data_IF_942922794921
#
_entry.id   IF_942922794921
#
_cell.length_a   1.000
_cell.length_b   1.000
_cell.length_c   1.000
_cell.angle_alpha   90.00
_cell.angle_beta   90.00
_cell.angle_gamma   90.00
#
_symmetry.space_group_name_H-M   'P 1'
#
loop_
_entity.id
_entity.type
_entity.pdbx_description
1 polymer ?
2 non-polymer ?
3 non-polymer ?
4 water ?
#
# COMPACT_ATOMS: atom_id res chain seq x y z
N UNK A 1 -9.37 9.96 -2.43
CA UNK A 1 -8.20 10.06 -3.35
C UNK A 1 -8.54 9.73 -4.79
N UNK A 2 -7.54 9.85 -5.66
CA UNK A 2 -7.67 9.52 -7.07
C UNK A 2 -7.10 8.12 -7.28
N UNK A 3 -7.98 7.12 -7.41
CA UNK A 3 -7.53 5.73 -7.53
C UNK A 3 -6.94 5.40 -8.91
N UNK A 4 -7.20 6.25 -9.89
CA UNK A 4 -6.62 6.10 -11.22
C UNK A 4 -5.14 6.44 -11.16
N UNK A 5 -4.84 7.61 -10.62
CA UNK A 5 -3.47 8.01 -10.33
C UNK A 5 -2.84 7.00 -9.38
N UNK A 6 -3.61 6.57 -8.37
CA UNK A 6 -3.14 5.57 -7.40
C UNK A 6 -2.70 4.26 -8.04
N UNK A 7 -3.49 3.77 -8.99
CA UNK A 7 -3.14 2.54 -9.70
C UNK A 7 -1.83 2.68 -10.49
N UNK A 8 -1.66 3.83 -11.14
CA UNK A 8 -0.43 4.10 -11.90
C UNK A 8 0.79 4.12 -10.97
N UNK A 9 0.66 4.81 -9.84
CA UNK A 9 1.73 4.85 -8.83
C UNK A 9 2.01 3.44 -8.32
N UNK A 10 0.95 2.67 -8.09
CA UNK A 10 1.11 1.30 -7.60
C UNK A 10 1.88 0.45 -8.60
N UNK A 11 1.49 0.53 -9.87
CA UNK A 11 2.15 -0.27 -10.89
C UNK A 11 3.64 0.07 -11.01
N UNK A 12 3.97 1.34 -10.81
CA UNK A 12 5.35 1.80 -10.96
C UNK A 12 6.23 1.58 -9.73
N UNK A 13 5.62 1.50 -8.54
CA UNK A 13 6.39 1.53 -7.29
C UNK A 13 6.14 0.37 -6.33
N UNK A 14 5.03 -0.35 -6.52
CA UNK A 14 4.56 -1.31 -5.52
C UNK A 14 4.34 -2.72 -6.04
N UNK A 15 3.98 -2.84 -7.32
CA UNK A 15 3.56 -4.13 -7.86
C UNK A 15 4.67 -5.18 -7.91
N UNK A 16 5.93 -4.75 -7.95
CA UNK A 16 7.04 -5.72 -7.94
C UNK A 16 7.03 -6.57 -6.67
N UNK A 17 6.71 -5.96 -5.53
CA UNK A 17 6.61 -6.68 -4.26
C UNK A 17 5.18 -7.07 -3.88
N UNK A 18 4.19 -6.39 -4.45
CA UNK A 18 2.80 -6.54 -4.02
C UNK A 18 1.83 -6.87 -5.17
N UNK A 19 2.33 -7.46 -6.27
CA UNK A 19 1.44 -7.81 -7.39
C UNK A 19 0.26 -8.65 -6.93
N UNK A 20 -0.92 -8.33 -7.44
CA UNK A 20 -2.14 -9.04 -7.08
C UNK A 20 -2.52 -8.86 -5.62
N UNK A 21 -1.91 -7.87 -4.97
CA UNK A 21 -2.14 -7.58 -3.56
C UNK A 21 -1.43 -8.52 -2.60
N UNK A 22 -0.46 -9.27 -3.10
CA UNK A 22 0.26 -10.23 -2.25
C UNK A 22 1.49 -9.56 -1.63
N UNK A 23 2.41 -10.36 -1.10
CA UNK A 23 3.66 -9.81 -0.57
C UNK A 23 4.80 -10.78 -0.83
N UNK A 24 5.65 -10.41 -1.79
CA UNK A 24 6.74 -11.29 -2.23
C UNK A 24 7.72 -11.61 -1.11
N UNK A 25 8.06 -10.58 -0.34
CA UNK A 25 9.17 -10.64 0.61
C UNK A 25 8.74 -11.16 1.98
N UNK A 26 7.52 -10.83 2.39
CA UNK A 26 6.96 -11.30 3.65
C UNK A 26 5.58 -11.86 3.35
N UNK A 27 5.52 -13.13 2.93
CA UNK A 27 4.32 -13.73 2.32
C UNK A 27 2.98 -13.56 3.03
N UNK A 28 2.98 -13.55 4.36
CA UNK A 28 1.72 -13.42 5.07
C UNK A 28 1.22 -11.98 5.17
N UNK A 29 2.13 -11.02 5.00
CA UNK A 29 1.79 -9.62 5.24
C UNK A 29 1.33 -8.96 3.95
N UNK A 30 0.23 -9.48 3.42
CA UNK A 30 -0.27 -9.07 2.11
C UNK A 30 -1.09 -7.80 2.20
N UNK A 31 -1.58 -7.35 1.04
CA UNK A 31 -2.46 -6.19 0.98
C UNK A 31 -3.93 -6.59 0.98
N UNK A 32 -4.21 -7.88 1.21
CA UNK A 32 -5.58 -8.33 1.40
C UNK A 32 -6.14 -7.71 2.68
N UNK A 33 -7.44 -7.44 2.68
CA UNK A 33 -8.05 -6.72 3.80
C UNK A 33 -7.82 -7.41 5.15
N UNK A 34 -7.87 -8.73 5.15
CA UNK A 34 -7.67 -9.51 6.37
C UNK A 34 -6.24 -9.38 6.89
N UNK A 35 -5.28 -9.32 5.97
CA UNK A 35 -3.88 -9.17 6.36
C UNK A 35 -3.60 -7.75 6.86
N UNK A 36 -4.19 -6.75 6.21
CA UNK A 36 -4.10 -5.38 6.72
C UNK A 36 -4.65 -5.29 8.13
N UNK A 37 -5.78 -5.95 8.38
CA UNK A 37 -6.37 -5.95 9.72
C UNK A 37 -5.39 -6.50 10.75
N UNK A 38 -4.65 -7.54 10.38
CA UNK A 38 -3.77 -8.25 11.31
C UNK A 38 -2.39 -7.64 11.48
N UNK A 39 -1.80 -7.20 10.38
CA UNK A 39 -0.37 -6.92 10.32
C UNK A 39 0.01 -5.46 10.10
N UNK A 40 -0.94 -4.61 9.68
CA UNK A 40 -0.61 -3.20 9.47
C UNK A 40 -0.83 -2.42 10.75
N UNK A 41 0.19 -1.69 11.20
CA UNK A 41 0.06 -0.85 12.38
C UNK A 41 -1.07 0.15 12.17
N UNK A 42 -2.01 0.20 13.11
CA UNK A 42 -3.16 1.08 12.97
C UNK A 42 -4.34 0.48 12.22
N UNK A 43 -4.15 -0.72 11.67
CA UNK A 43 -5.21 -1.43 10.97
C UNK A 43 -5.52 -0.96 9.56
N UNK A 44 -6.70 -1.33 9.08
CA UNK A 44 -7.08 -1.18 7.68
C UNK A 44 -7.65 0.22 7.42
N UNK A 45 -6.78 1.22 7.36
CA UNK A 45 -7.22 2.59 7.09
C UNK A 45 -6.29 3.26 6.08
N UNK A 46 -6.80 4.24 5.34
CA UNK A 46 -5.94 5.01 4.43
C UNK A 46 -4.79 5.68 5.20
N UNK A 47 -5.09 6.24 6.37
CA UNK A 47 -4.08 6.86 7.22
C UNK A 47 -2.94 5.89 7.58
N UNK A 48 -3.28 4.66 7.93
CA UNK A 48 -2.26 3.67 8.30
C UNK A 48 -1.42 3.28 7.09
N UNK A 49 -2.07 3.15 5.92
CA UNK A 49 -1.36 2.85 4.67
C UNK A 49 -0.40 3.99 4.30
N UNK A 50 -0.87 5.23 4.40
CA UNK A 50 -0.03 6.39 4.13
C UNK A 50 1.21 6.40 5.03
N UNK A 51 1.02 6.12 6.31
CA UNK A 51 2.14 6.12 7.25
C UNK A 51 3.21 5.10 6.84
N UNK A 52 2.78 3.89 6.52
CA UNK A 52 3.74 2.87 6.14
C UNK A 52 4.41 3.12 4.80
N UNK A 53 3.65 3.62 3.83
CA UNK A 53 4.25 3.97 2.54
C UNK A 53 5.28 5.09 2.72
N UNK A 54 4.95 6.08 3.54
CA UNK A 54 5.82 7.24 3.68
C UNK A 54 7.14 6.87 4.36
N UNK A 55 7.05 6.14 5.47
CA UNK A 55 8.24 5.85 6.27
C UNK A 55 8.91 4.50 6.05
N UNK A 56 8.22 3.60 5.35
CA UNK A 56 8.70 2.23 5.18
C UNK A 56 8.57 1.42 6.46
N UNK A 57 8.93 0.14 6.37
CA UNK A 57 9.01 -0.72 7.53
C UNK A 57 9.77 -1.98 7.17
N UNK A 58 10.85 -2.24 7.90
CA UNK A 58 11.67 -3.43 7.68
C UNK A 58 12.14 -3.52 6.23
N UNK A 59 11.80 -4.59 5.52
CA UNK A 59 12.22 -4.74 4.13
C UNK A 59 11.48 -3.82 3.16
N UNK A 60 10.38 -3.21 3.61
CA UNK A 60 9.67 -2.27 2.75
C UNK A 60 10.32 -0.89 2.81
N UNK A 61 10.77 -0.37 1.65
CA UNK A 61 11.40 0.94 1.67
C UNK A 61 10.44 2.09 1.96
N UNK A 62 11.02 3.20 2.40
CA UNK A 62 10.29 4.46 2.54
C UNK A 62 10.11 5.12 1.19
N UNK A 63 8.94 5.70 0.98
CA UNK A 63 8.62 6.40 -0.27
C UNK A 63 8.53 7.91 -0.11
N UNK A 64 8.81 8.42 1.09
CA UNK A 64 8.75 9.86 1.37
C UNK A 64 9.68 10.72 0.53
N UNK A 65 10.78 10.15 0.05
CA UNK A 65 11.66 10.87 -0.89
C UNK A 65 11.26 10.76 -2.35
N UNK A 66 10.81 9.56 -2.73
CA UNK A 66 10.50 9.26 -4.13
C UNK A 66 9.17 9.86 -4.57
N UNK A 67 8.20 9.89 -3.65
CA UNK A 67 6.84 10.31 -3.97
C UNK A 67 6.44 11.56 -3.19
N UNK A 68 5.49 12.31 -3.75
CA UNK A 68 4.88 13.41 -3.02
C UNK A 68 3.81 12.89 -2.07
N UNK A 69 3.40 13.73 -1.14
CA UNK A 69 2.34 13.34 -0.23
C UNK A 69 1.02 13.10 -0.96
N UNK A 70 0.78 13.85 -2.03
CA UNK A 70 -0.39 13.60 -2.87
C UNK A 70 -0.32 12.22 -3.53
N UNK A 71 0.83 11.88 -4.11
CA UNK A 71 1.01 10.57 -4.74
C UNK A 71 0.81 9.45 -3.72
N UNK A 72 1.34 9.65 -2.52
CA UNK A 72 1.20 8.65 -1.46
C UNK A 72 -0.27 8.49 -1.06
N UNK A 73 -0.99 9.61 -0.96
CA UNK A 73 -2.41 9.56 -0.62
C UNK A 73 -3.21 8.83 -1.68
N UNK A 74 -2.86 9.06 -2.94
CA UNK A 74 -3.55 8.41 -4.05
C UNK A 74 -3.29 6.91 -4.11
N UNK A 75 -2.04 6.50 -3.93
CA UNK A 75 -1.75 5.07 -3.89
C UNK A 75 -2.41 4.41 -2.68
N UNK A 76 -2.46 5.11 -1.54
CA UNK A 76 -3.15 4.57 -0.37
C UNK A 76 -4.64 4.33 -0.64
N UNK A 77 -5.28 5.28 -1.31
CA UNK A 77 -6.69 5.13 -1.70
C UNK A 77 -6.89 3.91 -2.60
N UNK A 78 -6.00 3.75 -3.58
CA UNK A 78 -6.07 2.60 -4.46
C UNK A 78 -5.91 1.27 -3.72
N UNK A 79 -4.96 1.22 -2.78
CA UNK A 79 -4.71 0.00 -2.02
C UNK A 79 -5.93 -0.35 -1.17
N UNK A 80 -6.49 0.64 -0.48
CA UNK A 80 -7.67 0.36 0.34
C UNK A 80 -8.87 -0.11 -0.48
N UNK A 81 -9.15 0.56 -1.59
CA UNK A 81 -10.26 0.17 -2.46
C UNK A 81 -10.04 -1.23 -3.03
N UNK A 82 -8.81 -1.53 -3.42
CA UNK A 82 -8.47 -2.85 -3.96
C UNK A 82 -8.60 -3.94 -2.89
N UNK A 83 -8.16 -3.64 -1.67
CA UNK A 83 -8.35 -4.55 -0.54
C UNK A 83 -9.84 -4.84 -0.30
N UNK A 84 -10.66 -3.79 -0.32
CA UNK A 84 -12.10 -3.96 -0.12
C UNK A 84 -12.71 -4.79 -1.24
N UNK A 85 -12.09 -4.73 -2.41
CA UNK A 85 -12.53 -5.45 -3.61
C UNK A 85 -11.90 -6.83 -3.75
N UNK A 86 -11.12 -7.24 -2.75
CA UNK A 86 -10.46 -8.54 -2.79
C UNK A 86 -9.40 -8.71 -3.87
N UNK A 87 -8.87 -7.59 -4.39
CA UNK A 87 -7.85 -7.62 -5.45
C UNK A 87 -8.29 -8.46 -6.66
X LIG B 1 5.72 15.41 3.26
X LIG C 1 4.85 -2.74 0.93
X LIG C 1 3.93 -4.11 3.88
X LIG C 1 1.95 -0.97 0.81
X LIG C 1 6.08 -0.95 -1.72
X LIG C 1 7.52 -4.89 0.69
X LIG C 1 3.26 -2.57 2.12
X LIG C 1 3.04 -3.27 3.28
X LIG C 1 1.73 -2.94 3.80
X LIG C 1 1.18 -2.05 2.96
X LIG C 1 2.13 -1.79 1.89
X LIG C 1 -0.22 -1.39 3.07
X LIG C 1 1.12 -3.57 5.08
X LIG C 1 0.71 -5.01 4.70
X LIG C 1 0.42 -5.92 5.88
X LIG C 1 0.89 -5.62 7.00
X LIG C 1 -0.30 -6.95 5.70
X LIG C 1 4.16 -1.23 -0.24
X LIG C 1 2.89 -0.69 -0.16
X LIG C 1 2.74 0.26 -1.25
X LIG C 1 3.88 0.28 -1.96
X LIG C 1 4.79 -0.65 -1.33
X LIG C 1 1.45 1.06 -1.52
X LIG C 1 4.16 1.15 -3.21
X LIG C 1 4.33 2.48 -2.96
X LIG C 1 6.52 -2.86 -0.23
X LIG C 1 6.77 -2.08 -1.34
X LIG C 1 7.88 -2.65 -2.06
X LIG C 1 8.29 -3.76 -1.43
X LIG C 1 7.44 -3.91 -0.26
X LIG C 1 8.47 -2.07 -3.37
X LIG C 1 9.43 -4.71 -1.92
X LIG C 1 10.73 -4.30 -1.79
X LIG C 1 5.59 -4.26 2.08
X LIG C 1 6.78 -4.95 1.84
X LIG C 1 7.10 -5.74 3.01
X LIG C 1 5.98 -5.49 4.00
X LIG C 1 5.09 -4.57 3.34
X LIG C 1 8.33 -6.66 3.23
X LIG C 1 5.87 -6.07 5.42
X LIG C 1 6.57 -5.08 6.36
X LIG C 1 6.63 -5.66 7.75
X LIG C 1 5.65 -5.55 8.51
X LIG C 1 7.70 -6.26 8.07
#
# INVERSE_FOLDING_TARGET
GDVGAGEQIFNANCAACHAGGQNVIMPEKTLEKEALDQYLAGGRTEKSIISQVTGGKNAMPAFGGRLSDEEIANVAAYVLASAEAGWE
MG MG
HEC FE CHA CHB CHC CHD NA C1A C2A C3A C4A CMA CAA CBA CGA O1A O2A NB C1B C2B C3B C4B CMB CAB CBB NC C1C C2C C3C C4C CMC CAC CBC ND C1D C2D C3D C4D CMD CAD CBD CGD O1D O2D
#
